data_IF_301252767984
#
_entry.id   IF_301252767984
#
_cell.length_a   1.000
_cell.length_b   1.000
_cell.length_c   1.000
_cell.angle_alpha   90.00
_cell.angle_beta   90.00
_cell.angle_gamma   90.00
#
_symmetry.space_group_name_H-M   'P 1'
#
loop_
_entity.id
_entity.type
_entity.pdbx_description
1 polymer ?
#
# COMPACT_ATOMS: atom_id res chain seq x y z
N UNK A 1 -12.35 -13.86 -0.60
CA UNK A 1 -11.17 -12.88 -0.49
C UNK A 1 -11.28 -11.60 -1.37
N UNK A 2 -11.06 -10.86 -1.24
CA UNK A 2 -10.92 -9.40 -2.23
C UNK A 2 -9.56 -8.71 -1.72
N UNK A 3 -9.05 -8.34 -3.12
CA UNK A 3 -6.92 -7.86 -3.24
C UNK A 3 -7.18 -6.57 -3.84
N UNK A 4 -6.34 -5.65 -2.99
CA UNK A 4 -6.15 -4.30 -3.59
C UNK A 4 -4.64 -4.39 -3.98
N UNK A 5 -4.58 -3.65 -5.38
CA UNK A 5 -3.13 -3.63 -5.08
C UNK A 5 -2.77 -2.04 -5.70
N UNK A 6 -1.77 -1.81 -5.45
CA UNK A 6 -1.28 -0.55 -5.82
C UNK A 6 0.13 -0.97 -6.75
N UNK A 7 0.29 -0.32 -7.44
CA UNK A 7 1.66 -0.93 -8.05
C UNK A 7 2.31 1.04 -8.47
N UNK A 8 3.82 0.78 -8.32
CA UNK A 8 4.43 2.19 -8.41
C UNK A 8 6.25 1.51 -9.13
N UNK A 9 5.88 2.79 -10.28
CA UNK A 9 7.61 2.18 -10.74
C UNK A 9 8.47 3.63 -10.22
N UNK A 10 9.30 3.51 -9.68
CA UNK A 10 9.98 4.11 -9.01
C UNK A 10 11.17 4.51 -9.61
N UNK A 11 11.80 5.59 -9.42
CA UNK A 11 13.57 5.60 -10.20
C UNK A 11 14.12 5.05 -8.57
N UNK A 12 15.41 4.56 -9.02
CA UNK A 12 16.07 3.57 -8.63
C UNK A 12 16.75 4.89 -7.04
N UNK A 13 16.80 6.20 -7.58
CA UNK A 13 17.27 6.49 -6.34
C UNK A 13 16.55 6.96 -4.91
N UNK A 14 14.76 6.88 -5.78
CA UNK A 14 13.90 7.24 -4.93
C UNK A 14 13.25 6.20 -4.50
N UNK A 15 13.67 5.35 -4.38
CA UNK A 15 13.18 3.75 -4.17
C UNK A 15 13.48 3.61 -2.29
N UNK A 16 14.30 3.84 -1.58
CA UNK A 16 14.67 3.86 -0.47
C UNK A 16 13.88 4.53 0.19
N UNK A 17 13.36 6.07 -0.01
CA UNK A 17 12.50 6.61 0.25
C UNK A 17 11.06 6.37 0.09
N UNK A 18 10.66 5.75 -0.61
CA UNK A 18 9.64 5.34 -1.32
C UNK A 18 8.88 4.55 -0.23
N UNK A 19 10.15 2.87 0.44
CA UNK A 19 9.77 1.84 0.96
C UNK A 19 10.03 2.33 2.75
N UNK A 20 10.44 3.44 2.83
CA UNK A 20 10.86 4.01 3.77
C UNK A 20 9.56 4.42 4.48
N UNK A 21 8.53 5.54 3.66
CA UNK A 21 7.19 5.88 3.70
C UNK A 21 6.67 4.68 3.84
N UNK A 22 6.29 3.42 3.21
CA UNK A 22 5.27 2.58 2.98
C UNK A 22 5.46 1.83 4.26
N UNK A 23 6.57 1.68 5.16
CA UNK A 23 6.95 0.68 6.37
C UNK A 23 6.56 1.45 7.43
N UNK A 24 5.05 1.74 7.62
CA UNK A 24 4.22 1.77 8.65
C UNK A 24 3.18 1.20 9.18
N UNK A 25 2.65 1.38 10.38
CA UNK A 25 1.82 0.30 10.95
C UNK A 25 0.38 1.51 11.24
N UNK A 26 -0.40 1.13 10.01
CA UNK A 26 -1.50 2.24 9.69
C UNK A 26 -2.88 1.94 10.62
N UNK A 27 -3.85 2.69 11.30
CA UNK A 27 -4.97 2.11 11.55
C UNK A 27 -5.80 0.56 11.20
N UNK A 28 -5.64 0.73 9.67
CA UNK A 28 -5.99 -0.49 9.10
C UNK A 28 -5.92 -1.92 9.48
N UNK A 29 -4.80 -2.42 10.56
CA UNK A 29 -4.69 -3.53 10.80
C UNK A 29 -5.68 -3.89 11.92
N UNK A 30 -6.72 -2.49 12.35
CA UNK A 30 -7.49 -3.04 13.45
C UNK A 30 -9.05 -3.32 12.57
N UNK A 31 -8.72 -2.91 11.15
CA UNK A 31 -10.45 -2.76 10.62
C UNK A 31 -10.36 -4.32 10.36
N UNK A 32 -12.28 -4.19 10.56
CA UNK A 32 -13.03 -5.19 10.23
C UNK A 32 -12.57 -6.15 8.90
N UNK A 33 -12.33 -7.44 8.92
CA UNK A 33 -12.34 -7.40 7.29
C UNK A 33 -10.52 -7.64 6.95
N UNK A 34 -10.04 -6.63 7.14
CA UNK A 34 -8.34 -6.94 7.31
C UNK A 34 -7.67 -7.80 7.34
N UNK A 35 -7.08 -7.91 6.58
CA UNK A 35 -6.19 -10.28 6.48
C UNK A 35 -4.50 -9.26 6.42
N UNK A 36 -4.47 -9.23 5.91
CA UNK A 36 -2.35 -8.16 5.47
C UNK A 36 -2.66 -7.23 4.04
N UNK A 37 -1.15 -6.56 4.57
CA UNK A 37 -0.88 -5.67 3.54
C UNK A 37 1.05 -6.04 3.48
N UNK A 38 0.93 -6.30 1.99
CA UNK A 38 2.77 -6.80 1.70
C UNK A 38 2.72 -5.75 0.82
N UNK A 39 4.38 -5.51 1.04
CA UNK A 39 4.71 -4.33 0.01
C UNK A 39 6.25 -5.35 -0.77
N UNK A 40 5.77 -5.57 -1.68
CA UNK A 40 6.61 -5.91 -2.90
C UNK A 40 7.69 -5.19 -3.48
N UNK A 41 8.74 -5.64 -3.85
CA UNK A 41 9.89 -4.93 -4.69
C UNK A 41 10.84 -5.87 -5.30
N UNK A 42 10.34 -5.32 -7.06
CA UNK A 42 11.11 -5.64 -7.38
C UNK A 42 12.33 -4.69 -8.17
N UNK A 43 13.76 -5.46 -8.38
CA UNK A 43 14.69 -4.03 -8.69
C UNK A 43 15.29 -4.93 -9.87
N UNK A 44 15.00 -5.69 -10.12
CA UNK A 44 15.47 -5.76 -11.53
C UNK A 44 16.01 -5.48 -12.76
N UNK A 45 15.25 -4.14 -12.59
CA UNK A 45 15.30 -3.08 -14.21
C UNK A 45 16.32 -2.51 -13.64
N UNK A 46 16.96 -2.01 -14.86
CA UNK A 46 18.29 -0.40 -14.69
C UNK A 46 18.13 0.55 -14.10
N UNK A 47 16.93 1.39 -14.49
CA UNK A 47 16.36 2.47 -14.11
C UNK A 47 15.48 2.75 -13.11
N UNK A 48 14.50 1.73 -13.52
CA UNK A 48 13.46 1.82 -11.89
C UNK A 48 13.47 0.29 -11.38
N UNK A 49 13.06 0.63 -10.63
CA UNK A 49 12.33 -0.81 -8.95
C UNK A 49 10.65 -0.75 -9.91
N UNK A 50 10.32 -1.29 -9.68
CA UNK A 50 8.70 -1.52 -9.38
C UNK A 50 8.35 -2.60 -7.83
N UNK A 51 7.37 -1.59 -7.32
CA UNK A 51 7.25 -1.51 -6.00
C UNK A 51 5.57 -1.63 -5.63
N UNK A 52 5.16 -2.96 -5.30
CA UNK A 52 3.72 -3.28 -5.30
C UNK A 52 3.13 -3.37 -3.56
N UNK A 53 2.23 -2.32 -3.30
CA UNK A 53 1.40 -2.85 -2.12
C UNK A 53 0.17 -3.72 -2.32
N UNK A 54 0.12 -4.69 -1.78
CA UNK A 54 -0.98 -5.54 -1.74
C UNK A 54 -1.77 -6.02 -0.40
N UNK A 55 -3.00 -5.44 -0.64
CA UNK A 55 -3.57 -5.60 0.63
C UNK A 55 -4.77 -6.64 0.22
N UNK A 56 -5.09 -7.58 1.42
CA UNK A 56 -5.83 -8.21 1.40
C UNK A 56 -7.17 -8.61 2.41
N UNK A 57 -8.49 -8.47 1.51
CA UNK A 57 -9.92 -7.91 2.43
C UNK A 57 -10.47 -9.22 2.65
N UNK A 58 -11.38 -10.01 3.77
CA UNK A 58 -12.30 -10.75 3.88
C UNK A 58 -13.27 -10.63 2.57
N UNK A 59 -13.79 -9.47 2.59
CA UNK A 59 -14.22 -9.21 1.34
C UNK A 59 -13.91 -7.50 0.77
N UNK A 60 -15.05 -7.46 -0.22
CA UNK A 60 -15.37 -6.08 -0.96
C UNK A 60 -15.83 -5.14 0.09
N UNK A 61 -16.85 -5.38 1.01
CA UNK A 61 -17.76 -4.53 1.70
C UNK A 61 -16.70 -4.43 2.59
N UNK A 62 -15.86 -5.09 3.15
CA UNK A 62 -14.95 -4.53 4.90
C UNK A 62 -13.54 -3.19 4.06
N UNK A 63 -13.41 -3.60 2.94
CA UNK A 63 -12.34 -2.71 2.11
C UNK A 63 -13.19 -1.40 1.84
N UNK A 64 -14.59 -1.29 1.28
CA UNK A 64 -15.31 -0.08 0.92
C UNK A 64 -15.45 0.78 2.50
N UNK A 65 -16.18 -0.03 3.71
CA UNK A 65 -16.11 0.73 4.95
C UNK A 65 -14.78 0.99 5.70
N UNK A 66 -13.86 0.44 5.08
CA UNK A 66 -12.37 1.23 5.94
C UNK A 66 -12.50 2.48 4.54
N UNK A 67 -12.44 2.42 3.89
CA UNK A 67 -11.94 3.36 2.78
C UNK A 67 -12.90 4.88 3.05
N UNK A 68 -14.35 4.57 3.52
CA UNK A 68 -14.90 5.22 3.90
C UNK A 68 -15.18 5.87 5.63
N UNK A 69 -13.83 5.16 5.93
CA UNK A 69 -14.50 5.62 7.78
C UNK A 69 -13.09 6.56 7.83
N UNK A 70 -13.62 7.08 9.12
CA UNK A 70 -13.16 8.48 9.50
C UNK A 70 -11.13 7.72 10.39
N UNK A 71 -11.34 6.65 10.33
CA UNK A 71 -9.64 6.13 11.16
C UNK A 71 -9.25 6.31 10.00
N UNK A 72 -9.59 5.93 9.03
CA UNK A 72 -8.59 6.18 7.53
C UNK A 72 -8.13 7.37 6.98
N UNK A 73 -9.54 8.46 7.24
CA UNK A 73 -9.10 9.46 6.95
C UNK A 73 -7.99 10.34 8.03
N UNK A 74 -7.85 9.88 9.07
CA UNK A 74 -7.44 10.42 10.58
C UNK A 74 -6.07 9.85 9.95
N UNK A 75 -5.64 8.72 9.77
CA UNK A 75 -4.29 8.14 9.17
C UNK A 75 -3.75 9.03 8.13
N UNK A 76 -4.43 9.34 7.26
CA UNK A 76 -3.85 10.35 6.20
C UNK A 76 -2.89 11.76 6.82
N UNK A 77 -4.23 12.35 7.81
CA UNK A 77 -4.20 13.91 8.26
C UNK A 77 -2.60 13.57 9.21
N UNK A 78 -2.53 11.91 10.27
CA UNK A 78 -1.67 12.28 11.11
C UNK A 78 -0.15 12.16 10.45
N UNK A 79 -0.10 11.21 9.34
CA UNK A 79 1.19 10.98 8.42
C UNK A 79 1.61 12.12 7.52
N UNK A 80 0.54 13.16 7.26
CA UNK A 80 0.67 14.39 6.52
C UNK A 80 1.50 15.47 7.72
N UNK A 81 1.04 15.19 8.77
CA UNK A 81 2.21 16.10 9.75
C UNK A 81 2.62 15.78 10.55
N UNK A 82 3.25 14.08 10.52
CA UNK A 82 4.22 13.69 10.89
C UNK A 82 5.49 14.02 9.98
N UNK A 83 5.50 13.55 8.29
CA UNK A 83 6.37 14.26 7.47
C UNK A 83 6.47 15.93 7.48
N UNK A 84 5.55 16.89 7.77
CA UNK A 84 5.33 18.34 7.84
C UNK A 84 6.85 18.50 9.08
N UNK A 85 6.02 17.91 10.22
CA UNK A 85 7.02 17.93 11.53
C UNK A 85 8.43 17.41 11.11
N UNK A 86 8.91 16.37 10.57
CA UNK A 86 10.19 16.16 10.58
C UNK A 86 11.07 16.65 9.32
N UNK A 87 10.24 17.53 8.42
CA UNK A 87 11.20 18.32 7.50
C UNK A 87 11.62 16.77 6.23
N UNK A 88 10.42 15.67 5.95
CA UNK A 88 11.10 14.92 4.92
C UNK A 88 9.73 15.64 3.97
N UNK A 89 10.51 15.68 3.07
CA UNK A 89 9.13 15.67 1.79
C UNK A 89 8.57 14.49 0.85
N UNK A 90 7.51 14.47 1.04
CA UNK A 90 6.92 13.42 0.25
C UNK A 90 7.74 13.00 -1.44
N UNK A 91 7.77 11.76 -1.93
CA UNK A 91 7.83 11.48 -3.24
C UNK A 91 6.70 11.99 -4.10
N UNK A 92 6.97 12.67 -4.60
CA UNK A 92 5.29 13.15 -5.65
C UNK A 92 4.82 12.27 -6.12
N UNK A 93 3.60 11.80 -6.12
CA UNK A 93 2.94 10.96 -6.41
C UNK A 93 2.70 10.77 -8.35
N UNK A 94 2.82 12.01 -9.49
CA UNK A 94 3.69 12.04 -10.20
C UNK A 94 5.10 10.89 -10.91
N UNK A 95 5.81 10.90 -9.94
CA UNK A 95 7.50 10.54 -10.05
C UNK A 95 6.94 9.25 -9.58
N UNK A 96 5.80 8.77 -8.78
CA UNK A 96 5.46 7.03 -8.58
C UNK A 96 5.20 6.68 -9.07
N UNK A 97 3.83 7.15 -10.52
CA UNK A 97 3.04 6.25 -11.70
C UNK A 97 2.10 5.39 -10.89
N UNK A 98 1.61 6.11 -9.93
CA UNK A 98 0.65 4.96 -9.31
C UNK A 98 -0.44 4.64 -10.22
N UNK A 99 -0.64 3.53 -9.87
CA UNK A 99 -2.27 2.58 -10.81
C UNK A 99 -2.75 1.56 -10.06
N UNK A 100 -3.75 1.93 -9.78
CA UNK A 100 -4.71 0.85 -8.63
C UNK A 100 -5.08 0.41 -8.60
N UNK A 101 -5.50 -1.08 -8.81
CA UNK A 101 -6.22 -2.52 -9.21
C UNK A 101 -7.09 -3.10 -8.16
N UNK A 102 -7.71 -3.59 -8.68
CA UNK A 102 -8.58 -4.44 -7.39
C UNK A 102 -8.99 -5.78 -7.80
N UNK A 103 -9.21 -6.96 -6.89
CA UNK A 103 -9.73 -8.27 -7.85
C UNK A 103 -10.15 -9.10 -6.44
N UNK A 104 -11.38 -10.16 -7.21
CA UNK A 104 -11.41 -10.80 -6.15
C UNK A 104 -10.59 -12.09 -6.36
N UNK A 105 -10.56 -12.66 -5.58
CA UNK A 105 -9.67 -14.16 -5.27
C UNK A 105 -10.72 -15.17 -5.71
N UNK A 106 -10.81 -15.78 -6.68
CA UNK A 106 -11.78 -17.24 -7.56
C UNK A 106 -11.68 -18.12 -6.76
N UNK A 107 -10.15 -19.12 -6.74
CA UNK A 107 -9.78 -20.00 -6.02
C UNK A 107 -8.58 -19.71 -5.52
N UNK A 108 -7.98 -20.44 -4.82
CA UNK A 108 -6.74 -20.70 -4.37
C UNK A 108 -5.67 -22.03 -4.66
N UNK A 109 -4.82 -22.24 -4.06
CA UNK A 109 -4.77 -23.81 -3.86
C UNK A 109 -3.30 -23.13 -3.22
N UNK A 110 -3.62 -24.33 -2.18
CA UNK A 110 -2.53 -24.08 -1.15
C UNK A 110 -1.44 -25.55 -1.04
N UNK A 111 -0.13 -25.35 -0.46
CA UNK A 111 0.23 -26.31 -0.48
C UNK A 111 0.16 -27.47 0.44
N UNK A 112 0.32 -28.42 0.15
CA UNK A 112 0.29 -29.53 1.14
C UNK A 112 0.97 -30.31 1.67
N UNK A 113 2.71 -29.75 1.77
CA UNK A 113 3.60 -29.80 2.56
C UNK A 113 3.37 -29.47 4.23
#
# INVERSE_FOLDING_TARGET
MYVVTRNMKVAKNLTDAVLEDLNHKSAVVRSEGFIRRDVLLNSEGEEFDLNKVVIYWKDKDSMITWQGSKEHQQGHIDRHKERKASGKEPVSRKELNITVEDFEVVFSLESEL
#
